data_IF_606743983406
#
_entry.id   IF_606743983406
#
_cell.length_a   1.000
_cell.length_b   1.000
_cell.length_c   1.000
_cell.angle_alpha   90.00
_cell.angle_beta   90.00
_cell.angle_gamma   90.00
#
_symmetry.space_group_name_H-M   'P 1'
#
loop_
_entity.id
_entity.type
_entity.pdbx_description
1 polymer ?
#
# COMPACT_ATOMS: atom_id res chain seq x y z
N UNK A 1 -29.71 -14.47 -20.17
CA UNK A 1 -27.95 -13.80 -20.81
C UNK A 1 -27.10 -14.20 -19.50
N UNK A 2 -25.70 -14.42 -20.05
CA UNK A 2 -24.67 -14.62 -18.78
C UNK A 2 -24.56 -14.00 -17.54
N UNK A 3 -24.97 -13.67 -16.31
CA UNK A 3 -24.43 -12.41 -16.09
C UNK A 3 -22.57 -13.37 -15.49
N UNK A 4 -21.70 -13.38 -15.71
CA UNK A 4 -20.33 -13.83 -14.99
C UNK A 4 -20.43 -13.06 -13.53
N UNK A 5 -20.09 -13.77 -12.49
CA UNK A 5 -19.70 -13.02 -11.81
C UNK A 5 -18.50 -12.93 -11.41
N UNK A 6 -17.54 -11.86 -11.59
CA UNK A 6 -15.90 -11.51 -11.24
C UNK A 6 -15.34 -10.39 -10.59
N UNK A 7 -15.28 -10.55 -9.29
CA UNK A 7 -14.14 -10.52 -8.62
C UNK A 7 -13.32 -11.04 -9.46
N UNK A 8 -12.29 -10.19 -9.89
CA UNK A 8 -11.29 -10.28 -10.06
C UNK A 8 -10.33 -10.64 -9.29
N UNK A 9 -9.34 -11.88 -8.21
CA UNK A 9 -8.35 -11.43 -7.56
C UNK A 9 -7.58 -10.62 -7.77
N UNK A 10 -7.15 -9.61 -7.11
CA UNK A 10 -5.89 -8.54 -7.72
C UNK A 10 -6.41 -7.31 -8.10
N UNK A 11 -7.63 -7.27 -8.85
CA UNK A 11 -7.73 -5.42 -8.82
C UNK A 11 -8.76 -4.94 -7.00
N UNK A 12 -8.30 -3.60 -7.01
CA UNK A 12 -9.42 -2.97 -5.74
C UNK A 12 -9.86 -1.89 -6.43
N UNK A 13 -11.24 -1.37 -6.14
CA UNK A 13 -11.99 -0.19 -6.29
C UNK A 13 -12.03 0.88 -5.51
N UNK A 14 -11.27 2.10 -5.93
CA UNK A 14 -10.79 3.25 -5.24
C UNK A 14 -12.74 3.44 -3.99
N UNK A 15 -12.39 3.82 -3.02
CA UNK A 15 -13.17 4.37 -1.95
C UNK A 15 -13.47 5.69 -2.15
N UNK A 16 -12.93 6.68 -3.10
CA UNK A 16 -12.62 7.80 -3.32
C UNK A 16 -13.42 8.33 -4.85
N UNK A 17 -12.84 7.37 -5.70
CA UNK A 17 -13.17 7.82 -7.34
C UNK A 17 -13.82 6.42 -7.79
N UNK A 18 -14.20 6.33 -8.78
CA UNK A 18 -14.26 5.01 -9.62
C UNK A 18 -13.63 3.96 -10.11
N UNK A 19 -11.94 4.73 -10.25
CA UNK A 19 -11.03 3.85 -10.87
C UNK A 19 -10.69 2.29 -9.63
N UNK A 20 -10.41 1.50 -10.94
CA UNK A 20 -10.22 0.12 -11.05
C UNK A 20 -8.56 0.14 -10.68
N UNK A 21 -7.87 -0.75 -9.47
CA UNK A 21 -6.38 -0.54 -9.45
C UNK A 21 -5.89 -1.70 -9.42
N UNK A 22 -4.85 -2.05 -9.96
CA UNK A 22 -4.11 -3.38 -9.39
C UNK A 22 -4.21 -3.31 -7.83
N UNK A 23 -3.79 -4.78 -7.34
CA UNK A 23 -3.07 -4.38 -5.68
C UNK A 23 -1.69 -4.69 -6.03
N UNK A 24 -1.38 -3.78 -6.54
CA UNK A 24 0.29 -3.20 -6.39
C UNK A 24 0.71 -2.01 -6.10
N UNK A 25 1.55 -2.24 -5.18
CA UNK A 25 2.34 -0.74 -3.99
C UNK A 25 2.31 -0.23 -5.16
N UNK A 26 3.60 -0.21 -6.11
CA UNK A 26 3.30 0.96 -7.19
C UNK A 26 2.49 1.53 -8.14
N UNK A 27 1.11 0.75 -8.11
CA UNK A 27 0.06 1.49 -9.08
C UNK A 27 -0.61 2.53 -7.92
N UNK A 28 -1.21 1.59 -7.03
CA UNK A 28 -1.76 2.37 -5.84
C UNK A 28 -1.11 3.72 -5.22
N UNK A 29 0.68 3.76 -5.01
CA UNK A 29 1.01 4.84 -5.08
C UNK A 29 1.00 6.00 -5.80
N UNK A 30 1.24 5.68 -7.67
CA UNK A 30 0.47 6.71 -8.28
C UNK A 30 -0.71 6.98 -8.02
N UNK A 31 -1.63 6.23 -8.14
CA UNK A 31 -3.38 6.61 -8.17
C UNK A 31 -3.29 7.66 -6.52
N UNK A 32 -2.20 7.57 -5.37
CA UNK A 32 -2.81 7.99 -4.07
C UNK A 32 -2.65 9.55 -4.08
N UNK A 33 -1.47 9.80 -4.97
CA UNK A 33 -1.20 11.37 -5.37
C UNK A 33 -2.31 12.42 -6.51
N UNK A 34 -2.90 11.12 -7.20
CA UNK A 34 -4.20 11.94 -7.94
C UNK A 34 -5.34 11.45 -8.17
N UNK A 35 -5.80 11.30 -6.31
CA UNK A 35 -7.06 10.74 -6.69
C UNK A 35 -8.43 11.85 -6.48
N UNK A 36 -9.18 11.87 -6.99
CA UNK A 36 -10.36 13.35 -6.87
C UNK A 36 -10.42 13.49 -5.51
N UNK A 37 -10.28 12.81 -4.68
CA UNK A 37 -10.37 13.05 -3.03
C UNK A 37 -9.60 14.39 -2.68
N UNK A 38 -8.05 14.56 -3.00
CA UNK A 38 -7.78 15.48 -3.03
C UNK A 38 -7.52 16.92 -3.20
N UNK A 39 -9.04 17.08 -3.79
CA UNK A 39 -9.80 18.20 -4.06
C UNK A 39 -10.12 19.13 -2.44
N UNK A 40 -10.47 17.70 -2.32
CA UNK A 40 -11.20 18.30 -0.75
C UNK A 40 -10.70 17.91 0.51
N UNK A 41 -9.90 17.76 0.50
CA UNK A 41 -8.67 17.40 1.32
C UNK A 41 -7.37 18.46 1.43
N UNK A 42 -7.60 19.62 0.49
CA UNK A 42 -6.61 20.53 -0.24
C UNK A 42 -6.59 21.54 0.90
N UNK A 43 -7.63 22.04 1.75
CA UNK A 43 -8.00 22.63 2.99
C UNK A 43 -6.98 23.14 3.90
N UNK A 44 -6.60 21.97 4.56
CA UNK A 44 -5.36 21.64 5.45
C UNK A 44 -4.21 21.29 5.07
N UNK A 45 -3.63 21.30 3.94
CA UNK A 45 -2.39 21.76 3.26
C UNK A 45 -0.92 21.04 3.52
N UNK A 46 -1.58 19.81 4.61
CA UNK A 46 0.29 18.81 5.04
C UNK A 46 -0.34 17.49 4.75
N UNK A 47 -1.38 17.17 3.57
CA UNK A 47 -1.56 15.87 3.52
C UNK A 47 -1.06 15.86 1.81
N UNK A 48 -0.10 14.74 1.55
CA UNK A 48 -0.09 14.93 -0.15
C UNK A 48 -0.50 13.37 -0.50
N UNK A 49 -0.82 12.55 0.23
CA UNK A 49 -1.17 11.46 -0.16
C UNK A 49 -2.88 10.90 0.70
N UNK A 50 -3.54 10.23 -0.08
CA UNK A 50 -4.55 10.06 0.16
C UNK A 50 -5.11 8.34 0.28
N UNK A 51 -5.05 7.49 0.85
CA UNK A 51 -5.32 5.77 0.82
C UNK A 51 -6.42 5.88 -0.01
N UNK A 52 -6.15 4.61 -0.69
CA UNK A 52 -7.66 4.39 -1.67
C UNK A 52 -8.61 3.41 -0.85
N UNK A 53 -7.90 2.60 -0.33
CA UNK A 53 -8.90 1.52 0.51
C UNK A 53 -9.82 2.03 1.77
N UNK A 54 -8.58 2.96 2.58
CA UNK A 54 -9.72 3.36 3.64
C UNK A 54 -9.00 4.74 4.12
N UNK A 55 -9.26 5.84 5.30
CA UNK A 55 -9.25 7.35 5.26
C UNK A 55 -8.39 8.06 5.96
N UNK A 56 -6.98 6.67 5.57
CA UNK A 56 -6.04 7.13 6.25
C UNK A 56 -4.88 8.36 5.18
N UNK A 57 -4.38 9.12 5.30
CA UNK A 57 -3.68 9.93 4.69
C UNK A 57 -2.36 10.41 5.24
N UNK A 58 -1.28 10.45 4.17
CA UNK A 58 0.29 10.92 4.75
C UNK A 58 1.07 12.20 4.48
N UNK A 59 1.63 12.93 4.95
CA UNK A 59 2.39 13.77 4.46
C UNK A 59 3.21 13.30 3.51
N UNK A 60 3.88 12.19 3.53
CA UNK A 60 5.18 11.46 3.06
C UNK A 60 4.92 10.32 2.45
N UNK A 61 5.10 9.92 0.91
CA UNK A 61 5.38 9.33 0.14
C UNK A 61 5.85 7.43 1.16
N UNK A 62 6.95 7.19 1.61
CA UNK A 62 7.11 6.47 2.20
C UNK A 62 6.44 5.82 3.09
N UNK A 63 5.70 6.88 4.45
CA UNK A 63 4.26 6.56 5.08
C UNK A 63 3.27 6.41 4.60
N UNK A 64 2.95 6.29 3.01
CA UNK A 64 1.66 6.00 2.26
C UNK A 64 2.31 4.79 1.88
N UNK A 65 3.44 3.98 1.28
CA UNK A 65 4.15 3.65 1.03
C UNK A 65 3.74 2.08 1.61
N UNK A 66 4.28 2.36 2.80
CA UNK A 66 4.34 1.67 3.95
C UNK A 66 2.92 0.97 4.10
N UNK A 67 1.92 1.98 4.32
CA UNK A 67 0.83 1.77 4.71
C UNK A 67 -0.09 1.15 3.65
N UNK A 68 0.12 0.88 2.72
CA UNK A 68 -0.62 0.49 1.45
C UNK A 68 -0.03 -1.09 1.29
N UNK A 69 1.03 -1.64 1.85
CA UNK A 69 1.34 -2.93 2.15
C UNK A 69 0.40 -3.87 3.34
N UNK A 70 -0.08 -2.96 4.10
CA UNK A 70 -0.94 -3.42 4.78
C UNK A 70 -2.36 -4.20 4.15
N UNK A 71 -2.64 -3.69 2.65
CA UNK A 71 -3.67 -3.78 2.29
C UNK A 71 -3.21 -4.85 1.13
N UNK A 72 -1.76 -4.99 0.65
CA UNK A 72 -1.71 -5.49 -0.50
C UNK A 72 -0.70 -6.75 0.08
N UNK A 73 -0.63 -6.89 1.22
CA UNK A 73 0.29 -7.89 1.91
C UNK A 73 1.57 -8.28 1.28
N UNK A 74 2.32 -7.14 0.56
CA UNK A 74 3.48 -7.25 -0.10
C UNK A 74 4.84 -7.36 0.82
N UNK A 75 6.02 -8.36 1.03
CA UNK A 75 6.55 -8.52 1.71
C UNK A 75 8.16 -8.47 0.81
N UNK A 76 8.22 -6.76 0.13
CA UNK A 76 9.42 -6.63 -0.46
C UNK A 76 10.99 -7.22 0.32
N UNK A 77 10.57 -7.01 1.95
CA UNK A 77 12.56 -7.15 2.41
C UNK A 77 12.35 -9.06 2.87
N UNK A 78 13.21 -9.43 2.19
CA UNK A 78 13.66 -10.86 2.09
C UNK A 78 15.08 -11.27 2.92
N UNK A 79 15.04 -12.18 4.11
CA UNK A 79 15.94 -12.44 4.43
C UNK A 79 17.11 -12.92 3.80
N UNK A 80 18.56 -12.78 3.54
CA UNK A 80 19.38 -13.55 2.58
C UNK A 80 19.66 -14.48 3.02
N UNK A 81 19.45 -15.38 4.57
CA UNK A 81 20.08 -16.16 5.34
C UNK A 81 18.98 -17.26 5.41
N UNK A 82 17.71 -16.75 5.54
CA UNK A 82 16.39 -17.98 5.62
C UNK A 82 15.37 -17.81 4.82
N UNK A 83 14.35 -18.10 4.64
CA UNK A 83 12.86 -17.95 3.97
C UNK A 83 12.01 -16.73 4.20
N UNK A 84 12.95 -15.74 5.02
CA UNK A 84 11.81 -15.08 6.58
C UNK A 84 11.58 -13.92 5.31
N UNK A 85 10.38 -13.73 5.36
CA UNK A 85 10.31 -12.30 4.80
C UNK A 85 9.56 -10.82 5.18
N UNK A 86 9.28 -9.99 5.24
CA UNK A 86 8.49 -8.54 6.09
C UNK A 86 8.36 -7.58 5.11
N UNK A 87 7.16 -6.98 5.63
CA UNK A 87 6.26 -5.60 5.11
C UNK A 87 7.20 -4.71 5.54
N UNK A 88 8.07 -4.59 6.13
CA UNK A 88 9.29 -3.68 6.68
C UNK A 88 10.20 -3.55 6.78
N UNK A 89 11.20 -2.58 6.52
CA UNK A 89 13.00 -2.92 7.15
C UNK A 89 13.44 -3.19 7.87
N UNK A 90 12.31 -2.27 9.16
CA UNK A 90 13.03 -2.69 10.77
C UNK A 90 12.81 -4.37 11.03
N UNK A 91 11.69 -4.83 10.75
CA UNK A 91 11.01 -5.75 11.38
C UNK A 91 12.59 -6.97 10.50
N UNK A 92 13.03 -6.83 9.00
CA UNK A 92 13.64 -7.47 8.70
C UNK A 92 15.05 -7.58 9.36
N UNK A 93 15.67 -6.24 9.65
CA UNK A 93 16.98 -5.88 10.46
C UNK A 93 17.06 -6.53 11.53
N UNK A 94 15.78 -6.31 12.84
CA UNK A 94 15.40 -7.04 13.87
C UNK A 94 15.47 -8.75 13.60
N UNK A 95 15.05 -9.02 12.72
CA UNK A 95 15.13 -10.35 12.62
C UNK A 95 16.89 -10.72 12.32
N UNK A 96 17.20 -10.39 11.45
CA UNK A 96 18.44 -10.40 11.13
C UNK A 96 19.60 -10.56 12.68
N UNK A 97 19.35 -9.41 12.70
CA UNK A 97 20.17 -9.53 14.13
C UNK A 97 19.94 -10.67 15.07
N UNK A 98 18.89 -11.17 15.81
CA UNK A 98 17.93 -11.61 16.67
C UNK A 98 18.28 -12.82 16.08
N UNK A 99 18.12 -13.59 14.61
CA UNK A 99 18.20 -14.90 14.30
C UNK A 99 19.74 -15.01 13.51
N UNK A 100 20.52 -13.88 13.43
CA UNK A 100 21.69 -14.53 12.36
C UNK A 100 22.75 -13.88 12.54
N UNK A 101 22.84 -13.05 13.64
CA UNK A 101 24.11 -12.57 14.44
C UNK A 101 23.90 -12.69 16.10
N UNK A 102 23.76 -13.75 16.72
CA UNK A 102 23.82 -13.63 17.99
C UNK A 102 25.16 -13.24 18.74
#
# INVERSE_FOLDING_TARGET
MIVFPVHAPGVFKCIHCEALLPMINKSLMAHSKHCDAMDRHNNDRNYTFVCFACTYHAARSDYMTSHIRRHTGEKPYKCSYCSYESSYPSDLKRHVRIRHNP
#
